data_IF_810305206421
#
_entry.id   IF_810305206421
#
_cell.length_a   1.000
_cell.length_b   1.000
_cell.length_c   1.000
_cell.angle_alpha   90.00
_cell.angle_beta   90.00
_cell.angle_gamma   90.00
#
_symmetry.space_group_name_H-M   'P 1'
#
loop_
_entity.id
_entity.type
_entity.pdbx_description
1 polymer ?
#
# COMPACT_ATOMS: atom_id res chain seq x y z
N UNK A 1 -75.27 71.33 -7.77
CA UNK A 1 -75.37 71.92 -6.47
C UNK A 1 -75.08 70.56 -5.73
N UNK A 2 -74.41 70.07 -5.47
CA UNK A 2 -73.42 69.82 -3.93
C UNK A 2 -73.49 68.95 -3.04
N UNK A 3 -73.17 67.93 -2.74
CA UNK A 3 -71.53 68.64 -1.69
C UNK A 3 -70.79 67.15 -2.23
N UNK A 4 -69.60 67.26 -2.63
CA UNK A 4 -68.30 67.72 -1.80
C UNK A 4 -67.75 66.56 -0.75
N UNK A 5 -66.50 66.17 -0.78
CA UNK A 5 -65.69 65.24 -0.04
C UNK A 5 -65.84 64.89 1.41
N UNK A 6 -65.10 63.48 1.42
CA UNK A 6 -63.98 63.69 2.02
C UNK A 6 -63.45 61.98 2.18
N UNK A 7 -62.00 62.55 1.70
CA UNK A 7 -61.37 60.81 1.87
C UNK A 7 -60.83 60.77 3.44
N UNK A 8 -60.34 59.12 3.66
CA UNK A 8 -59.87 59.09 5.00
C UNK A 8 -59.15 57.34 4.16
N UNK A 9 -57.98 57.83 3.85
CA UNK A 9 -56.91 56.45 3.54
C UNK A 9 -57.09 55.72 5.03
N UNK A 10 -56.85 54.40 4.84
CA UNK A 10 -56.17 53.36 5.73
C UNK A 10 -55.62 52.41 5.28
N UNK A 11 -54.81 52.00 4.85
CA UNK A 11 -53.68 51.15 4.52
C UNK A 11 -53.29 50.46 5.77
N UNK A 12 -53.88 48.88 5.09
CA UNK A 12 -53.25 47.93 6.36
C UNK A 12 -53.41 46.77 5.34
N UNK A 13 -51.91 46.54 5.00
CA UNK A 13 -51.27 45.25 4.63
C UNK A 13 -52.38 43.79 4.24
N UNK A 14 -52.48 43.79 2.89
CA UNK A 14 -52.82 42.40 2.50
C UNK A 14 -51.45 41.17 2.57
N UNK A 15 -51.49 40.19 4.02
CA UNK A 15 -50.90 39.06 3.72
C UNK A 15 -51.45 38.07 2.40
N UNK A 16 -50.67 38.00 1.85
CA UNK A 16 -50.61 36.99 0.36
C UNK A 16 -49.22 36.15 0.86
N UNK A 17 -49.24 35.01 1.13
CA UNK A 17 -48.24 33.98 1.20
C UNK A 17 -48.02 33.88 0.17
N UNK A 18 -46.83 34.08 -0.31
CA UNK A 18 -45.75 33.53 -1.19
C UNK A 18 -45.31 32.11 -0.95
N UNK A 19 -45.35 30.98 -2.31
CA UNK A 19 -44.49 29.89 -1.68
C UNK A 19 -43.35 29.60 -1.47
N UNK A 20 -42.73 29.93 -0.60
CA UNK A 20 -41.23 29.52 -0.73
C UNK A 20 -40.56 28.08 -1.05
N UNK A 21 -40.22 28.40 -2.32
CA UNK A 21 -39.56 27.73 -3.22
C UNK A 21 -37.98 26.77 -2.04
N UNK A 22 -38.04 25.65 -1.34
CA UNK A 22 -37.02 25.58 -0.81
C UNK A 22 -36.64 24.71 -1.75
N UNK A 23 -34.81 24.93 -2.26
CA UNK A 23 -34.07 25.05 -2.38
C UNK A 23 -33.56 23.64 -1.64
N UNK A 24 -33.87 22.55 -2.25
CA UNK A 24 -32.93 21.61 -2.03
C UNK A 24 -31.48 21.65 -1.95
N UNK A 25 -30.63 22.26 -1.34
CA UNK A 25 -29.15 21.87 -1.41
C UNK A 25 -28.49 20.62 -1.68
N UNK A 26 -28.90 20.25 -3.35
CA UNK A 26 -28.42 18.73 -3.29
C UNK A 26 -26.65 18.91 -2.30
N UNK A 27 -26.26 17.91 -1.44
CA UNK A 27 -25.37 17.64 -0.92
C UNK A 27 -25.20 16.95 -1.96
N UNK A 28 -23.87 17.81 -2.39
CA UNK A 28 -22.69 16.95 -3.63
C UNK A 28 -21.88 15.95 -2.91
N UNK A 29 -22.46 14.50 -2.18
CA UNK A 29 -21.41 13.57 -2.04
C UNK A 29 -19.89 13.82 -2.89
N UNK A 30 -19.19 14.58 -2.33
CA UNK A 30 -17.48 14.37 -2.83
C UNK A 30 -17.41 12.77 -2.65
N UNK A 31 -16.89 12.33 -4.29
CA UNK A 31 -16.46 10.57 -3.61
C UNK A 31 -14.88 11.10 -3.10
N UNK A 32 -15.43 10.54 -1.89
CA UNK A 32 -14.65 10.25 -0.81
C UNK A 32 -13.53 8.98 -1.54
N UNK A 33 -12.26 9.11 -1.98
CA UNK A 33 -11.51 8.76 -2.44
C UNK A 33 -10.75 8.13 -0.71
N UNK A 34 -11.51 7.13 -0.26
CA UNK A 34 -11.41 7.14 1.17
C UNK A 34 -9.64 6.28 0.79
N UNK A 35 -8.72 6.88 1.01
CA UNK A 35 -7.96 6.51 1.64
C UNK A 35 -7.21 5.11 2.15
N UNK A 36 -7.36 4.11 1.78
CA UNK A 36 -6.71 2.97 2.46
C UNK A 36 -6.07 3.48 3.23
N UNK A 37 -6.40 2.89 4.86
CA UNK A 37 -6.06 2.87 5.90
C UNK A 37 -4.46 2.58 5.65
N UNK A 38 -3.31 3.35 6.25
CA UNK A 38 -2.00 3.42 6.25
C UNK A 38 -1.59 1.44 6.60
N UNK A 39 -1.60 1.48 7.91
CA UNK A 39 -1.82 -0.05 8.74
C UNK A 39 -2.14 -1.07 7.55
N UNK A 40 -3.57 -1.10 6.98
CA UNK A 40 -4.24 -2.54 6.52
C UNK A 40 -3.16 -2.14 4.49
N UNK A 41 -2.80 -1.25 4.23
CA UNK A 41 -2.18 -0.66 3.20
C UNK A 41 -0.73 -1.57 3.27
N UNK A 42 -0.16 -1.37 4.12
CA UNK A 42 1.44 -1.63 4.65
C UNK A 42 1.18 -3.84 5.19
N UNK A 43 0.00 -3.76 5.40
CA UNK A 43 0.11 -5.25 5.59
C UNK A 43 -0.02 -6.36 4.63
N UNK A 44 -1.08 -5.65 3.58
CA UNK A 44 -1.22 -6.49 2.43
C UNK A 44 0.12 -5.86 1.49
N UNK A 45 0.28 -5.02 1.22
CA UNK A 45 1.74 -4.88 0.15
C UNK A 45 2.96 -5.67 1.04
N UNK A 46 3.45 -5.57 2.11
CA UNK A 46 4.11 -6.37 2.52
C UNK A 46 4.31 -7.75 3.03
N UNK A 47 2.53 -8.51 2.96
CA UNK A 47 2.53 -10.09 2.62
C UNK A 47 2.65 -10.03 1.08
N UNK A 48 2.34 -9.78 0.28
CA UNK A 48 3.30 -9.29 -1.60
C UNK A 48 4.17 -9.53 -1.44
N UNK A 49 5.23 -8.69 -0.85
CA UNK A 49 6.61 -8.56 -1.25
C UNK A 49 7.13 -9.61 -0.26
N UNK A 50 6.57 -9.87 0.73
CA UNK A 50 7.16 -11.29 1.60
C UNK A 50 6.98 -12.66 0.28
N UNK A 51 5.77 -12.95 -0.31
CA UNK A 51 6.03 -13.65 -1.09
C UNK A 51 6.52 -13.69 -2.22
N UNK A 52 6.84 -12.87 -2.61
CA UNK A 52 7.63 -12.68 -3.85
C UNK A 52 9.23 -13.03 -3.67
N UNK A 53 9.65 -12.32 -2.15
CA UNK A 53 10.92 -12.23 -2.03
C UNK A 53 11.00 -13.83 -1.62
N UNK A 54 10.26 -14.81 -1.25
CA UNK A 54 10.34 -16.29 -0.78
C UNK A 54 10.33 -16.75 -1.58
N UNK A 55 9.52 -16.60 -2.89
CA UNK A 55 9.20 -17.60 -4.38
C UNK A 55 10.75 -17.21 -5.06
N UNK A 56 11.25 -15.78 -5.24
CA UNK A 56 12.41 -15.41 -6.29
C UNK A 56 13.50 -16.13 -5.35
N UNK A 57 13.90 -15.68 -3.90
CA UNK A 57 14.96 -16.20 -3.45
C UNK A 57 15.19 -17.61 -3.40
N UNK A 58 14.10 -18.66 -3.15
CA UNK A 58 13.99 -19.72 -3.61
C UNK A 58 14.44 -20.76 -4.79
N UNK A 59 13.87 -19.40 -6.12
CA UNK A 59 14.63 -19.73 -7.46
C UNK A 59 16.04 -19.45 -7.81
N UNK A 60 16.61 -17.96 -6.86
CA UNK A 60 18.09 -17.71 -6.99
C UNK A 60 18.92 -18.40 -6.29
N UNK A 61 18.44 -19.34 -5.15
CA UNK A 61 19.17 -20.58 -3.93
C UNK A 61 19.80 -21.74 -5.17
N UNK A 62 18.30 -22.15 -5.95
CA UNK A 62 18.65 -23.39 -7.24
C UNK A 62 19.16 -22.62 -8.28
N UNK A 63 19.06 -21.64 -8.90
CA UNK A 63 19.33 -21.26 -10.21
C UNK A 63 20.65 -20.29 -10.40
N UNK A 64 20.72 -20.00 -9.22
CA UNK A 64 21.94 -18.80 -9.38
C UNK A 64 23.11 -19.50 -10.00
N UNK A 65 23.76 -18.82 -10.27
CA UNK A 65 25.51 -19.31 -11.56
C UNK A 65 26.16 -19.24 -10.33
N UNK A 66 26.15 -17.47 -9.31
CA UNK A 66 27.75 -17.58 -8.41
C UNK A 66 27.48 -18.17 -7.17
N UNK A 67 28.00 -18.49 -6.19
CA UNK A 67 28.04 -18.73 -5.01
C UNK A 67 27.23 -17.62 -4.13
N UNK A 68 27.01 -16.69 -4.33
CA UNK A 68 26.89 -15.15 -3.87
C UNK A 68 25.50 -15.61 -4.14
N UNK A 69 24.94 -14.86 -5.08
CA UNK A 69 23.21 -15.47 -5.61
C UNK A 69 22.86 -16.57 -4.94
N UNK A 70 23.29 -17.41 -4.86
CA UNK A 70 22.37 -18.74 -4.19
C UNK A 70 22.16 -18.66 -2.34
N UNK A 71 23.32 -18.06 -1.94
CA UNK A 71 23.74 -18.01 -0.74
C UNK A 71 22.24 -16.53 -0.38
N UNK A 72 22.20 -15.71 -1.21
CA UNK A 72 21.73 -14.59 -0.84
C UNK A 72 20.39 -14.75 -0.93
N UNK A 73 20.23 -15.89 -2.00
CA UNK A 73 18.41 -16.64 -2.57
C UNK A 73 17.86 -16.89 -1.41
N UNK A 74 18.48 -18.16 -1.01
CA UNK A 74 18.44 -18.92 0.63
C UNK A 74 18.32 -17.94 1.86
N UNK A 75 19.22 -17.39 1.73
CA UNK A 75 19.12 -16.03 2.77
C UNK A 75 17.35 -15.19 3.11
N UNK A 76 17.03 -14.94 1.82
CA UNK A 76 16.32 -14.05 1.38
C UNK A 76 14.91 -14.15 1.64
N UNK A 77 14.98 -15.18 1.05
CA UNK A 77 13.69 -16.57 1.49
C UNK A 77 13.51 -16.85 3.03
N UNK A 78 14.19 -17.24 3.59
CA UNK A 78 14.14 -17.33 4.81
C UNK A 78 13.74 -16.37 5.59
N UNK A 79 14.50 -14.80 5.71
CA UNK A 79 14.16 -13.81 6.27
C UNK A 79 12.88 -13.47 6.13
N UNK A 80 12.47 -13.20 4.82
CA UNK A 80 10.83 -13.13 4.21
C UNK A 80 9.70 -14.20 4.73
N UNK A 81 10.50 -15.08 4.90
CA UNK A 81 9.38 -16.06 5.52
C UNK A 81 9.01 -16.00 7.28
N UNK A 82 9.90 -15.50 7.95
CA UNK A 82 10.25 -15.14 8.92
C UNK A 82 9.16 -13.95 9.11
N UNK A 83 9.18 -12.69 8.59
CA UNK A 83 8.78 -11.73 8.34
C UNK A 83 7.25 -11.57 8.20
N UNK A 84 7.11 -12.96 7.20
CA UNK A 84 5.86 -12.84 6.73
C UNK A 84 4.68 -13.75 7.66
N UNK A 85 5.66 -14.46 8.40
CA UNK A 85 4.68 -15.06 10.15
C UNK A 85 4.42 -14.18 10.86
N UNK A 86 4.77 -13.11 10.40
CA UNK A 86 4.94 -12.16 11.90
C UNK A 86 3.80 -10.69 11.15
N UNK A 87 3.78 -10.75 9.37
CA UNK A 87 2.82 -9.97 8.95
C UNK A 87 1.35 -10.70 9.08
N UNK A 88 1.47 -11.97 8.76
CA UNK A 88 -0.01 -12.49 8.79
C UNK A 88 -0.66 -12.80 10.45
N UNK A 89 0.25 -13.06 11.23
CA UNK A 89 -0.12 -12.83 12.75
C UNK A 89 -0.74 -11.53 13.17
N UNK A 90 0.25 -10.58 12.49
CA UNK A 90 -0.79 -9.14 12.80
C UNK A 90 -2.19 -9.06 12.55
N UNK A 91 -2.08 -9.25 11.23
CA UNK A 91 -3.60 -9.06 10.17
C UNK A 91 -3.93 -9.85 10.97
N UNK A 92 -4.05 -10.82 11.32
CA UNK A 92 -5.20 -12.13 11.73
C UNK A 92 -5.76 -11.14 12.92
N UNK A 93 -4.77 -10.59 14.10
CA UNK A 93 -5.85 -9.96 15.26
C UNK A 93 -6.17 -8.82 15.17
N UNK A 94 -6.03 -7.65 13.67
CA UNK A 94 -6.27 -6.97 13.47
C UNK A 94 -7.71 -7.05 12.07
N UNK A 95 -7.88 -8.22 11.89
CA UNK A 95 -9.38 -9.25 11.05
C UNK A 95 -8.73 -8.26 10.00
N UNK A 96 -7.52 -8.30 9.36
CA UNK A 96 -7.19 -7.55 8.18
C UNK A 96 -7.06 -9.24 6.91
N UNK A 97 -8.09 -9.06 5.81
CA UNK A 97 -7.64 -9.90 5.15
C UNK A 97 -6.52 -9.92 4.50
N UNK A 98 -5.48 -11.40 4.03
CA UNK A 98 -4.35 -11.20 3.13
C UNK A 98 -4.64 -12.30 2.10
N UNK A 99 -4.51 -12.01 0.99
CA UNK A 99 -4.64 -13.18 -0.27
C UNK A 99 -3.57 -13.57 0.09
N UNK A 100 -3.50 -15.27 0.08
CA UNK A 100 -2.34 -16.09 0.66
C UNK A 100 -1.54 -16.18 -1.09
N UNK A 101 -2.19 -16.15 -2.02
CA UNK A 101 -1.76 -16.43 -3.41
C UNK A 101 -0.77 -14.95 -4.32
N UNK A 102 0.31 -15.25 -4.55
CA UNK A 102 0.72 -14.13 -4.97
C UNK A 102 -0.13 -13.09 -6.51
N UNK A 103 -0.13 -12.13 -6.48
CA UNK A 103 -0.64 -11.03 -7.10
C UNK A 103 0.07 -11.28 -8.82
N UNK A 104 -0.84 -10.45 -9.77
CA UNK A 104 -0.14 -10.70 -10.86
C UNK A 104 1.37 -9.89 -10.81
N UNK A 105 1.39 -9.37 -10.28
CA UNK A 105 3.26 -8.73 -10.49
C UNK A 105 4.05 -9.52 -9.78
N UNK A 106 3.48 -10.69 -8.98
CA UNK A 106 4.24 -11.23 -8.31
C UNK A 106 4.58 -12.42 -8.85
N UNK A 107 3.32 -13.04 -9.61
CA UNK A 107 3.76 -13.87 -10.84
C UNK A 107 4.24 -14.15 -12.12
N UNK A 108 4.67 -12.28 -11.97
CA UNK A 108 5.12 -12.02 -13.68
C UNK A 108 6.63 -12.06 -13.19
N UNK A 109 6.86 -11.47 -11.93
CA UNK A 109 8.65 -11.61 -11.68
C UNK A 109 8.83 -13.30 -11.17
N UNK A 110 8.51 -13.74 -10.89
CA UNK A 110 8.40 -15.40 -10.53
C UNK A 110 8.53 -15.60 -11.89
N UNK A 111 7.80 -15.63 -13.32
CA UNK A 111 8.17 -16.29 -14.59
C UNK A 111 9.39 -15.69 -15.14
N UNK A 112 9.63 -14.35 -14.97
CA UNK A 112 11.32 -13.80 -15.19
C UNK A 112 12.04 -14.59 -15.36
N UNK A 113 12.23 -14.69 -13.50
CA UNK A 113 13.33 -15.57 -12.79
C UNK A 113 13.18 -16.89 -13.70
N UNK A 114 12.01 -17.93 -13.77
CA UNK A 114 12.07 -19.15 -14.43
C UNK A 114 12.36 -19.07 -15.85
N UNK A 115 12.36 -17.69 -16.53
CA UNK A 115 12.66 -18.16 -17.75
C UNK A 115 14.02 -17.18 -19.04
N UNK A 116 14.77 -16.67 -17.19
CA UNK A 116 15.76 -16.37 -17.37
C UNK A 116 16.83 -17.04 -18.16
N UNK A 117 17.65 -16.86 -18.57
CA UNK A 117 19.07 -17.63 -19.15
C UNK A 117 19.81 -17.62 -18.23
N UNK A 118 20.56 -18.79 -17.97
CA UNK A 118 21.91 -19.34 -16.56
C UNK A 118 22.60 -17.77 -17.06
N UNK A 119 23.00 -17.60 -18.56
CA UNK A 119 24.14 -16.30 -18.47
C UNK A 119 23.31 -14.87 -18.01
N UNK A 120 22.05 -14.57 -18.10
CA UNK A 120 21.52 -13.56 -17.21
C UNK A 120 20.80 -13.49 -16.03
N UNK A 121 20.92 -14.78 -15.47
CA UNK A 121 19.99 -14.89 -14.21
C UNK A 121 20.53 -14.07 -12.89
N UNK A 122 21.91 -13.79 -12.82
CA UNK A 122 22.67 -13.53 -11.60
C UNK A 122 22.54 -11.87 -11.40
N UNK A 123 22.44 -11.16 -12.73
CA UNK A 123 21.82 -9.45 -13.35
C UNK A 123 20.70 -9.60 -12.69
N UNK A 124 19.88 -10.64 -13.53
CA UNK A 124 18.47 -10.20 -13.03
C UNK A 124 18.18 -10.32 -12.01
N UNK A 125 18.60 -11.31 -10.72
CA UNK A 125 18.33 -11.03 -9.20
C UNK A 125 18.98 -10.05 -8.59
N UNK A 126 19.91 -9.84 -8.59
CA UNK A 126 20.81 -8.35 -8.12
C UNK A 126 19.74 -7.24 -8.54
N UNK A 127 19.69 -7.02 -9.64
CA UNK A 127 19.11 -5.94 -10.09
C UNK A 127 17.67 -5.56 -9.64
N UNK A 128 16.56 -6.37 -9.55
CA UNK A 128 15.19 -6.90 -9.12
C UNK A 128 15.39 -6.83 -7.40
N UNK A 129 15.99 -7.88 -7.16
CA UNK A 129 16.27 -7.67 -5.87
C UNK A 129 16.72 -6.32 -5.13
N UNK A 130 16.98 -5.31 -5.85
CA UNK A 130 18.01 -4.12 -5.48
C UNK A 130 16.79 -3.01 -5.14
N UNK A 131 16.10 -3.82 -6.45
CA UNK A 131 14.76 -2.74 -6.86
C UNK A 131 13.61 -2.65 -5.64
N UNK A 132 13.17 -3.96 -5.00
CA UNK A 132 12.41 -4.66 -4.21
C UNK A 132 12.80 -4.07 -3.25
N UNK A 133 14.19 -4.52 -2.43
CA UNK A 133 14.81 -3.84 -1.13
C UNK A 133 14.19 -2.51 -1.38
N UNK A 134 14.92 -1.85 -2.12
CA UNK A 134 14.35 -0.16 -2.05
C UNK A 134 13.09 0.23 -2.11
N UNK A 135 12.24 -0.73 -2.58
CA UNK A 135 10.82 -0.58 -2.94
C UNK A 135 9.96 -0.96 -1.11
N UNK A 136 10.45 -1.83 -0.64
CA UNK A 136 10.52 -2.35 1.04
C UNK A 136 10.86 -1.49 2.28
N UNK A 137 12.10 -0.70 2.05
CA UNK A 137 12.43 0.37 3.06
C UNK A 137 11.39 1.53 2.80
N UNK A 138 11.37 1.93 1.94
CA UNK A 138 10.01 3.49 1.56
C UNK A 138 8.70 3.00 1.86
N UNK A 139 8.22 1.41 1.60
CA UNK A 139 7.40 1.06 2.23
C UNK A 139 6.94 0.98 3.80
N UNK A 140 8.00 0.75 4.66
CA UNK A 140 8.17 0.41 6.00
C UNK A 140 8.68 1.86 6.49
N UNK A 141 9.10 3.20 6.00
CA UNK A 141 9.20 3.88 6.71
C UNK A 141 7.73 4.74 6.14
N UNK A 142 7.42 4.74 5.15
CA UNK A 142 5.60 5.62 5.06
C UNK A 142 5.02 4.99 6.05
N UNK A 143 5.05 3.53 6.69
CA UNK A 143 4.29 2.78 7.37
C UNK A 143 4.50 3.63 8.92
N UNK A 144 5.88 3.58 9.25
CA UNK A 144 6.43 4.68 10.81
C UNK A 144 6.32 6.08 10.43
N UNK A 145 5.92 6.29 9.65
CA UNK A 145 5.14 8.18 9.36
C UNK A 145 3.94 8.33 9.13
N UNK A 146 3.33 7.46 8.87
CA UNK A 146 1.89 7.18 8.33
C UNK A 146 0.94 6.41 9.19
N UNK A 147 1.47 5.49 9.52
CA UNK A 147 0.92 4.31 10.43
C UNK A 147 0.31 4.51 11.94
N UNK A 148 -0.67 4.44 12.02
CA UNK A 148 -0.99 4.60 13.59
C UNK A 148 -1.22 3.47 14.56
N UNK A 149 -1.19 2.09 14.13
CA UNK A 149 -1.51 0.52 14.70
C UNK A 149 -0.02 0.21 15.22
N UNK A 150 -0.14 0.16 16.82
CA UNK A 150 1.05 -0.04 17.05
C UNK A 150 1.20 -1.29 16.79
N UNK A 151 0.64 -2.44 16.67
CA UNK A 151 0.98 -3.90 16.60
C UNK A 151 1.93 -3.78 14.83
N UNK A 152 1.50 -3.15 14.18
CA UNK A 152 1.57 -2.75 12.40
C UNK A 152 3.33 -2.20 12.82
N UNK A 153 3.20 -1.07 13.10
CA UNK A 153 4.40 -0.44 13.29
C UNK A 153 5.76 -0.70 14.19
N UNK A 154 5.20 -2.03 14.93
CA UNK A 154 6.38 -3.12 15.67
C UNK A 154 6.70 -4.16 14.64
N UNK A 155 6.28 -4.62 13.98
CA UNK A 155 6.51 -5.59 12.92
C UNK A 155 7.30 -4.94 11.79
N UNK A 156 6.71 -3.73 10.93
CA UNK A 156 7.21 -2.64 10.34
C UNK A 156 8.93 -2.33 10.26
N UNK A 157 9.07 -1.60 12.24
CA UNK A 157 10.39 -1.30 12.56
C UNK A 157 10.99 -2.54 12.64
N UNK A 158 10.91 -3.53 12.76
CA UNK A 158 11.58 -4.75 13.34
C UNK A 158 12.36 -5.21 11.77
N UNK A 159 11.98 -4.88 10.94
CA UNK A 159 12.20 -5.41 9.44
C UNK A 159 13.42 -4.02 9.16
N UNK A 160 13.49 -3.06 9.27
CA UNK A 160 14.39 -2.09 8.97
C UNK A 160 16.01 -2.64 9.11
N UNK A 161 16.25 -3.31 9.76
CA UNK A 161 17.86 -3.78 10.10
C UNK A 161 18.31 -5.10 9.33
N UNK A 162 16.92 -5.82 8.89
CA UNK A 162 17.55 -6.89 7.97
C UNK A 162 17.48 -6.24 6.59
N UNK A 163 16.43 -5.35 6.12
CA UNK A 163 16.56 -4.66 5.15
C UNK A 163 17.65 -4.02 4.27
N UNK A 164 18.11 -3.44 5.54
CA UNK A 164 19.66 -2.62 5.37
C UNK A 164 21.00 -3.73 5.13
N UNK A 165 20.58 -4.67 5.86
CA UNK A 165 21.68 -5.82 5.56
C UNK A 165 21.60 -6.37 4.44
N UNK A 166 20.49 -6.84 3.97
CA UNK A 166 20.02 -7.21 2.68
C UNK A 166 20.39 -6.26 1.67
N UNK A 167 20.07 -5.14 2.01
CA UNK A 167 20.77 -3.84 0.74
C UNK A 167 22.07 -3.62 0.42
N UNK A 168 23.28 -4.06 1.86
CA UNK A 168 24.20 -3.89 1.47
C UNK A 168 24.76 -4.93 1.13
N UNK A 169 24.32 -6.37 1.07
CA UNK A 169 24.83 -7.46 0.45
C UNK A 169 24.48 -7.78 -0.62
N UNK A 170 23.59 -7.12 -0.97
CA UNK A 170 23.12 -6.67 -2.56
C UNK A 170 24.34 -6.09 -3.23
N UNK A 171 23.99 -4.79 -2.82
CA UNK A 171 25.83 -3.17 -3.54
C UNK A 171 26.91 -4.35 -3.14
N UNK A 172 27.37 -5.01 -2.53
CA UNK A 172 28.56 -5.77 -2.83
C UNK A 172 28.94 -6.65 -3.69
N UNK A 173 27.47 -7.53 -3.80
CA UNK A 173 27.37 -8.62 -4.80
C UNK A 173 27.35 -7.87 -5.88
N UNK A 174 26.86 -6.65 -6.71
CA UNK A 174 26.79 -5.92 -8.01
C UNK A 174 28.38 -5.44 -8.01
N UNK A 175 29.49 -5.24 -7.08
CA UNK A 175 30.61 -4.75 -7.45
C UNK A 175 31.74 -5.82 -8.19
N UNK A 176 31.28 -6.92 -8.04
CA UNK A 176 32.02 -8.31 -8.29
C UNK A 176 31.97 -8.59 -9.97
#
# INVERSE_FOLDING_TARGET
MGSRHLAVVLAVVAATVAPASMSVAAEQTAPVTQRLDPDVSFLVTAHQANLAQIALGQIAAKRGTSPTVRSLGARFAADSTKHDIGVQSVAKALRVPLESTPNATVRQSILAYQSASTAAFDTLFLTSQTALHAQADRLVRTELADGDEALVRKIAAASLPVIKQHTAQLALASRR
#
